data_IF_593837026927
#
_entry.id   IF_593837026927
#
_cell.length_a   1.000
_cell.length_b   1.000
_cell.length_c   1.000
_cell.angle_alpha   90.00
_cell.angle_beta   90.00
_cell.angle_gamma   90.00
#
_symmetry.space_group_name_H-M   'P 1'
#
loop_
_entity.id
_entity.type
_entity.pdbx_description
1 polymer ?
#
# COMPACT_ATOMS: atom_id res chain seq x y z
N UNK A 1 -12.01 -14.16 -14.54
CA UNK A 1 -11.53 -14.80 -13.39
C UNK A 1 -11.41 -13.85 -12.36
N UNK A 2 -12.58 -14.45 -10.81
CA UNK A 2 -12.98 -13.08 -10.43
C UNK A 2 -11.67 -12.89 -8.90
N UNK A 3 -11.48 -11.81 -8.30
CA UNK A 3 -10.89 -11.68 -7.66
C UNK A 3 -11.55 -12.16 -5.90
N UNK A 4 -10.61 -12.90 -5.23
CA UNK A 4 -11.24 -13.15 -3.95
C UNK A 4 -10.46 -12.32 -2.69
N UNK A 5 -10.86 -12.48 -1.22
CA UNK A 5 -10.35 -11.65 -0.56
C UNK A 5 -9.12 -12.24 -0.17
N UNK A 6 -8.33 -12.50 1.11
CA UNK A 6 -7.20 -12.38 1.42
C UNK A 6 -7.43 -14.02 1.74
N UNK A 7 -6.42 -14.58 1.42
CA UNK A 7 -5.89 -16.09 1.85
C UNK A 7 -6.20 -16.61 3.12
N UNK A 8 -7.14 -17.34 3.27
CA UNK A 8 -7.35 -17.94 4.87
C UNK A 8 -6.20 -19.56 4.97
N UNK A 9 -5.53 -19.45 4.09
CA UNK A 9 -4.23 -20.96 4.05
C UNK A 9 -2.84 -20.24 4.42
N UNK A 10 -2.11 -21.48 4.33
CA UNK A 10 -0.37 -20.72 4.77
C UNK A 10 0.29 -20.51 3.49
N UNK A 11 0.81 -19.11 4.11
CA UNK A 11 1.67 -18.54 3.16
C UNK A 11 3.03 -18.93 2.75
N UNK A 12 3.43 -19.04 1.06
CA UNK A 12 5.15 -19.41 0.97
C UNK A 12 5.37 -18.25 0.97
N UNK A 13 6.89 -18.44 0.65
CA UNK A 13 7.71 -17.56 0.45
C UNK A 13 6.84 -16.26 -0.05
N UNK A 14 6.81 -14.60 0.03
CA UNK A 14 6.60 -14.10 -0.33
C UNK A 14 7.68 -13.60 -2.09
N UNK A 15 6.90 -13.85 -3.19
CA UNK A 15 7.69 -13.32 -4.69
C UNK A 15 8.18 -12.33 -4.46
N UNK A 16 7.76 -11.31 -3.59
CA UNK A 16 8.04 -10.03 -3.14
C UNK A 16 8.36 -9.33 -2.14
N UNK A 17 8.63 -8.79 -1.20
CA UNK A 17 8.04 -8.00 -0.27
C UNK A 17 8.59 -6.28 0.10
N UNK A 18 7.93 -5.32 -0.26
CA UNK A 18 8.35 -3.96 0.14
C UNK A 18 8.09 -3.44 1.34
N UNK A 19 8.83 -3.49 2.12
CA UNK A 19 8.85 -3.14 3.89
C UNK A 19 9.86 -1.17 4.21
N UNK A 20 9.92 -0.74 2.70
CA UNK A 20 10.68 0.49 2.65
C UNK A 20 12.20 0.59 3.52
N UNK A 21 12.31 -0.58 4.18
CA UNK A 21 14.03 -0.76 4.89
C UNK A 21 13.76 -0.22 6.07
N UNK A 22 14.74 0.34 6.91
CA UNK A 22 14.97 0.83 8.15
C UNK A 22 16.61 1.75 8.38
N UNK A 23 15.87 2.93 9.22
CA UNK A 23 17.36 3.75 9.10
C UNK A 23 16.65 4.61 10.44
N UNK A 24 18.07 5.62 10.75
CA UNK A 24 18.00 6.52 11.92
C UNK A 24 17.00 7.74 11.68
N UNK A 25 17.25 8.56 10.40
CA UNK A 25 17.07 9.45 9.99
C UNK A 25 15.29 9.29 9.75
N UNK A 26 14.80 10.15 10.13
CA UNK A 26 12.63 10.38 10.23
C UNK A 26 12.53 9.83 9.08
N UNK A 27 13.37 10.43 7.48
CA UNK A 27 13.14 10.86 6.41
C UNK A 27 13.92 9.84 5.73
N UNK A 28 13.58 9.15 5.30
CA UNK A 28 14.73 8.18 4.19
C UNK A 28 14.93 8.62 2.97
N UNK A 29 16.20 8.78 2.67
CA UNK A 29 16.39 8.82 1.46
C UNK A 29 16.27 7.73 0.28
N UNK A 30 15.17 6.91 0.03
CA UNK A 30 15.11 6.01 -0.83
C UNK A 30 14.19 6.90 -1.60
N UNK A 31 14.20 5.92 -2.86
CA UNK A 31 13.43 6.48 -3.96
C UNK A 31 12.52 5.46 -4.22
N UNK A 32 11.40 5.87 -4.89
CA UNK A 32 10.68 4.80 -5.73
C UNK A 32 11.23 3.55 -6.56
N UNK A 33 12.18 4.21 -7.56
CA UNK A 33 12.99 3.86 -8.19
C UNK A 33 13.81 2.91 -7.37
N UNK A 34 14.73 3.53 -6.69
CA UNK A 34 16.06 2.82 -5.87
C UNK A 34 15.02 1.28 -4.88
N UNK A 35 13.39 1.34 -4.71
CA UNK A 35 12.70 0.41 -4.22
C UNK A 35 12.22 -0.42 -5.04
N UNK A 36 12.00 0.21 -6.53
CA UNK A 36 11.33 -1.16 -8.09
C UNK A 36 10.18 -0.95 -7.92
N UNK A 37 9.85 0.48 -7.73
CA UNK A 37 8.16 0.98 -7.96
C UNK A 37 8.20 1.99 -8.59
N UNK A 38 6.76 3.12 -9.08
CA UNK A 38 6.76 3.88 -9.57
C UNK A 38 5.07 4.36 -9.01
N UNK A 39 5.24 5.45 -8.80
CA UNK A 39 4.09 6.18 -8.14
C UNK A 39 3.87 7.52 -8.76
N UNK A 40 2.56 7.99 -8.94
CA UNK A 40 2.10 8.90 -9.71
C UNK A 40 1.91 10.65 -8.72
N UNK A 41 2.50 9.79 -7.38
CA UNK A 41 2.39 11.35 -6.41
C UNK A 41 3.96 11.35 -6.29
N UNK A 42 4.13 13.07 -6.04
CA UNK A 42 5.17 13.71 -5.69
C UNK A 42 6.11 13.33 -4.50
N UNK A 43 7.22 13.26 -4.68
CA UNK A 43 8.20 13.15 -3.21
C UNK A 43 8.75 14.79 -2.39
N UNK A 44 8.32 14.99 -1.59
CA UNK A 44 8.07 15.91 -1.33
C UNK A 44 8.78 16.62 0.40
N UNK A 45 8.77 15.38 1.23
CA UNK A 45 9.49 15.23 2.95
C UNK A 45 8.41 16.40 3.69
N UNK A 46 8.88 17.27 4.44
CA UNK A 46 8.16 17.74 5.43
C UNK A 46 7.93 19.07 5.08
N UNK A 47 6.66 19.84 5.20
CA UNK A 47 5.28 19.30 5.45
C UNK A 47 5.20 18.02 4.17
N UNK A 48 4.34 17.33 4.38
CA UNK A 48 4.59 16.63 2.94
C UNK A 48 2.32 16.80 2.44
N UNK A 49 2.58 17.72 1.48
CA UNK A 49 1.35 17.96 0.69
C UNK A 49 0.37 17.52 -0.09
N UNK A 50 -0.94 18.11 -0.21
CA UNK A 50 -1.50 17.38 -0.96
C UNK A 50 -0.95 16.47 -2.26
N UNK A 51 -1.51 15.26 -2.41
CA UNK A 51 -0.82 14.62 -3.39
C UNK A 51 0.61 14.44 -3.82
N UNK A 52 1.20 14.38 -2.15
CA UNK A 52 2.58 14.12 -2.21
C UNK A 52 2.71 13.07 -1.39
N UNK A 53 3.93 12.38 -1.55
CA UNK A 53 4.17 11.35 -0.69
C UNK A 53 5.53 11.32 -0.01
N UNK A 54 5.71 10.81 1.18
CA UNK A 54 7.20 10.92 2.09
C UNK A 54 7.61 8.50 2.74
N UNK A 55 8.73 8.34 2.53
CA UNK A 55 9.09 7.46 3.27
C UNK A 55 9.87 7.96 4.62
N UNK A 56 9.47 7.37 5.80
CA UNK A 56 9.39 8.34 7.06
C UNK A 56 9.36 6.77 8.10
N UNK A 57 9.96 7.08 9.13
CA UNK A 57 10.21 6.07 10.06
C UNK A 57 9.06 6.32 11.16
N UNK A 58 8.08 7.42 11.21
CA UNK A 58 7.36 7.85 11.93
C UNK A 58 7.00 8.95 11.87
N UNK A 59 4.98 8.46 11.78
CA UNK A 59 4.50 9.88 11.09
C UNK A 59 4.72 10.95 11.70
N UNK A 60 4.92 12.11 10.92
CA UNK A 60 5.84 13.52 11.51
C UNK A 60 4.36 14.23 11.59
N UNK A 61 4.52 15.09 12.55
CA UNK A 61 3.63 15.90 13.53
C UNK A 61 3.51 17.19 12.31
N UNK A 62 3.15 17.11 11.07
CA UNK A 62 2.92 17.94 10.47
C UNK A 62 1.35 18.65 9.82
N UNK A 63 0.68 17.88 10.35
CA UNK A 63 -0.89 18.53 10.59
C UNK A 63 -1.50 18.13 11.77
N UNK A 64 -2.24 18.72 12.21
CA UNK A 64 -2.96 18.57 13.93
C UNK A 64 -4.26 17.67 13.68
N UNK A 65 -4.42 16.97 12.39
CA UNK A 65 -5.48 16.01 12.20
C UNK A 65 -4.62 14.50 11.92
N UNK A 66 -3.52 14.20 11.87
CA UNK A 66 -2.46 13.37 12.00
C UNK A 66 -2.43 12.89 13.56
N UNK A 67 -2.68 11.43 13.23
CA UNK A 67 -1.94 10.66 14.60
C UNK A 67 -0.46 10.09 14.82
N UNK A 68 0.06 10.24 15.03
CA UNK A 68 1.23 9.56 15.58
C UNK A 68 1.88 8.15 15.36
N UNK A 69 2.49 7.82 14.82
CA UNK A 69 2.94 6.20 14.96
C UNK A 69 4.12 5.67 14.08
N UNK A 70 4.59 4.84 14.32
CA UNK A 70 6.20 4.25 13.48
C UNK A 70 5.51 3.14 12.66
N UNK A 71 6.19 2.48 11.87
CA UNK A 71 6.08 1.52 11.20
C UNK A 71 5.40 0.00 11.56
N UNK A 72 5.20 -0.94 10.53
CA UNK A 72 4.44 -2.23 10.68
C UNK A 72 4.83 -3.17 10.98
N UNK A 73 6.51 -3.24 11.21
CA UNK A 73 7.02 -4.47 11.56
C UNK A 73 7.65 -4.50 12.84
N UNK A 74 7.60 -3.26 13.23
CA UNK A 74 8.27 -3.17 14.41
C UNK A 74 9.27 -3.25 15.38
N UNK A 75 10.04 -3.09 13.85
CA UNK A 75 11.79 -3.01 13.73
C UNK A 75 12.31 -1.29 14.39
N UNK A 76 13.42 -1.50 14.66
CA UNK A 76 13.71 -0.36 15.57
C UNK A 76 14.07 0.20 14.18
N UNK A 77 13.67 1.85 13.74
CA UNK A 77 13.73 2.38 12.64
C UNK A 77 13.14 2.37 11.04
N UNK A 78 11.97 1.08 11.74
CA UNK A 78 11.33 0.58 10.14
C UNK A 78 11.22 1.56 9.54
N UNK A 79 10.74 1.92 8.33
CA UNK A 79 10.19 2.78 7.47
C UNK A 79 8.77 2.45 6.74
N UNK A 80 8.00 3.13 6.74
CA UNK A 80 6.54 3.18 5.92
C UNK A 80 6.79 4.07 4.99
N UNK A 81 5.29 4.33 3.96
CA UNK A 81 5.48 5.09 2.83
C UNK A 81 3.73 6.01 3.57
N UNK A 82 4.30 7.22 4.01
CA UNK A 82 3.28 8.25 4.13
C UNK A 82 2.94 8.87 3.06
N UNK A 83 1.30 8.79 2.45
CA UNK A 83 0.67 9.39 1.36
C UNK A 83 -0.31 10.62 1.87
N UNK A 84 -0.22 11.57 1.67
CA UNK A 84 -1.20 13.29 1.99
C UNK A 84 -2.29 12.63 0.52
N UNK A 85 -3.07 12.19 0.73
CA UNK A 85 -3.60 12.06 -0.50
C UNK A 85 -4.39 13.47 -1.35
N UNK A 86 -3.96 13.35 -3.06
CA UNK A 86 -4.99 14.09 -3.72
C UNK A 86 -6.35 14.26 -3.79
N UNK A 87 -7.11 15.59 -4.19
CA UNK A 87 -8.06 15.38 -4.64
C UNK A 87 -9.04 14.54 -5.94
N UNK A 88 -7.99 13.95 -6.47
CA UNK A 88 -8.34 13.20 -7.32
C UNK A 88 -6.96 11.53 -7.62
N UNK A 89 -8.03 10.42 -7.66
CA UNK A 89 -7.43 9.32 -7.47
C UNK A 89 -6.32 9.40 -8.16
N UNK A 90 -5.02 9.05 -7.53
CA UNK A 90 -3.88 8.58 -7.93
C UNK A 90 -2.81 7.17 -7.64
N UNK A 91 -1.92 6.69 -8.44
CA UNK A 91 -1.01 5.06 -8.17
C UNK A 91 -0.59 5.52 -6.94
N UNK A 92 -0.61 5.16 -6.27
CA UNK A 92 0.16 4.76 -4.78
C UNK A 92 1.77 4.22 -4.84
N UNK A 93 0.86 2.93 -5.68
CA UNK A 93 2.69 2.10 -6.15
C UNK A 93 2.07 1.11 -7.32
N UNK A 94 2.43 1.18 -8.17
CA UNK A 94 3.21 0.20 -9.50
C UNK A 94 4.75 -0.69 -9.84
N UNK A 95 3.80 -1.84 -9.49
CA UNK A 95 5.34 -2.42 -9.74
C UNK A 95 5.30 -3.62 -10.99
N UNK A 96 5.83 -3.77 -11.96
CA UNK A 96 6.08 -5.26 -12.67
C UNK A 96 6.63 -6.10 -11.99
N UNK A 97 5.95 -7.26 -11.88
CA UNK A 97 6.40 -8.74 -11.14
C UNK A 97 6.58 -9.59 -12.56
N UNK A 98 7.89 -10.02 -12.50
CA UNK A 98 8.07 -11.10 -13.25
C UNK A 98 8.12 -12.75 -12.60
N UNK A 99 8.04 -14.03 -13.39
CA UNK A 99 8.43 -15.53 -12.80
C UNK A 99 6.86 -15.74 -11.50
N UNK A 100 6.07 -15.67 -12.26
CA UNK A 100 4.52 -16.02 -11.96
C UNK A 100 4.53 -17.33 -12.46
N UNK A 101 3.71 -18.26 -11.95
CA UNK A 101 3.07 -19.52 -12.63
C UNK A 101 1.82 -19.32 -12.97
N UNK A 102 1.70 -19.31 -14.23
CA UNK A 102 0.30 -19.53 -14.72
C UNK A 102 -0.68 -20.74 -13.93
N UNK A 103 -2.16 -20.23 -13.77
CA UNK A 103 -2.71 -21.44 -13.04
C UNK A 103 -2.39 -20.90 -11.26
N UNK A 104 -1.39 -20.49 -10.52
CA UNK A 104 -1.32 -20.98 -9.31
C UNK A 104 -1.93 -19.44 -8.62
N UNK A 105 -2.40 -19.50 -7.72
CA UNK A 105 -3.30 -18.68 -6.50
C UNK A 105 -1.94 -17.70 -6.02
N UNK A 106 -1.85 -16.41 -6.17
CA UNK A 106 -1.58 -15.60 -5.22
C UNK A 106 -2.43 -14.91 -4.61
N UNK A 107 -1.67 -13.86 -3.60
CA UNK A 107 -2.41 -12.81 -2.79
C UNK A 107 -1.37 -11.76 -2.97
N UNK A 108 -2.13 -10.53 -3.63
CA UNK A 108 -1.37 -9.58 -3.07
C UNK A 108 -1.96 -8.59 -2.12
N UNK A 109 -0.93 -7.83 -1.06
CA UNK A 109 -1.50 -7.44 -0.19
C UNK A 109 -0.99 -6.06 0.41
N UNK A 110 -1.04 -5.55 1.03
CA UNK A 110 -0.41 -4.52 2.21
C UNK A 110 -0.77 -3.95 3.44
N UNK A 111 -0.01 -3.59 4.54
CA UNK A 111 -0.50 -3.40 5.78
C UNK A 111 -1.09 -1.60 5.62
N UNK A 112 -1.86 -1.20 5.79
CA UNK A 112 -2.27 0.27 5.91
C UNK A 112 -3.26 1.00 6.99
N UNK A 113 -2.76 2.08 7.57
CA UNK A 113 -3.08 2.29 8.39
C UNK A 113 -3.83 3.87 8.33
N UNK A 114 -5.14 3.97 8.26
CA UNK A 114 -5.50 5.96 8.19
C UNK A 114 -4.98 6.32 9.41
N UNK A 115 -4.34 7.59 9.04
CA UNK A 115 -3.57 8.71 9.81
C UNK A 115 -4.08 9.79 10.63
N UNK A 116 -5.25 9.94 9.73
CA UNK A 116 -6.79 10.63 10.09
C UNK A 116 -7.65 11.02 11.34
N UNK A 117 -7.26 12.09 12.22
CA UNK A 117 -8.37 12.00 13.37
C UNK A 117 -9.27 13.21 13.21
N UNK A 118 -10.31 13.07 13.15
CA UNK A 118 -11.53 14.20 13.66
C UNK A 118 -12.92 14.26 13.04
N UNK A 119 -14.14 15.00 13.01
CA UNK A 119 -14.90 14.70 12.52
C UNK A 119 -15.27 14.77 11.57
N UNK A 120 -16.13 13.96 10.84
CA UNK A 120 -16.15 13.96 9.36
C UNK A 120 -14.95 13.63 8.17
N UNK A 121 -13.61 13.39 8.76
CA UNK A 121 -12.84 13.37 7.44
C UNK A 121 -13.13 12.38 6.41
N UNK A 122 -12.58 12.24 5.43
CA UNK A 122 -12.65 11.15 4.60
C UNK A 122 -11.51 9.87 5.00
N UNK A 123 -12.40 9.12 4.45
CA UNK A 123 -11.15 7.80 4.63
C UNK A 123 -10.81 7.35 3.70
N UNK A 124 -9.62 7.27 3.80
CA UNK A 124 -8.53 6.32 2.84
C UNK A 124 -9.01 5.33 1.87
N UNK A 125 -9.31 4.70 0.64
CA UNK A 125 -9.96 3.96 0.65
C UNK A 125 -9.13 3.44 -0.98
N UNK A 126 -8.59 1.81 -0.75
CA UNK A 126 -7.10 1.82 -2.10
C UNK A 126 -7.68 0.93 -2.66
N UNK A 127 -8.05 0.50 -4.27
CA UNK A 127 -8.18 -0.34 -4.89
C UNK A 127 -6.69 -1.12 -5.42
N UNK A 128 -6.84 -2.23 -5.16
CA UNK A 128 -6.03 -3.26 -5.85
C UNK A 128 -5.96 -3.71 -7.07
N UNK A 129 -4.87 -3.15 -8.12
CA UNK A 129 -4.95 -3.81 -9.18
C UNK A 129 -4.08 -4.77 -9.63
N UNK A 130 -4.46 -5.62 -10.52
CA UNK A 130 -3.84 -6.30 -11.84
C UNK A 130 -4.09 -6.42 -12.64
N UNK A 131 -3.14 -6.00 -13.63
CA UNK A 131 -2.79 -5.62 -14.62
C UNK A 131 -1.66 -6.60 -15.95
N UNK A 132 -2.29 -6.09 -17.41
CA UNK A 132 -1.34 -6.97 -17.98
C UNK A 132 -0.61 -5.71 -18.66
N UNK A 133 0.45 -5.97 -19.63
CA UNK A 133 1.57 -4.49 -19.68
C UNK A 133 0.69 -3.92 -20.70
N UNK A 134 -0.24 -4.19 -21.31
CA UNK A 134 -1.02 -3.65 -22.06
C UNK A 134 -2.44 -2.64 -20.89
N UNK A 135 -2.12 -2.84 -19.95
CA UNK A 135 -3.19 -2.24 -18.98
C UNK A 135 -4.61 -3.00 -18.77
N UNK A 136 -5.12 -4.44 -19.31
CA UNK A 136 -5.67 -4.75 -19.94
C UNK A 136 -6.26 -5.39 -18.02
N UNK A 137 -7.63 -5.33 -17.45
CA UNK A 137 -7.66 -5.58 -15.98
C UNK A 137 -7.74 -7.25 -15.97
N UNK A 138 -6.66 -8.11 -14.79
CA UNK A 138 -6.99 -9.27 -14.95
C UNK A 138 -7.54 -9.25 -13.64
N UNK A 139 -8.02 -8.44 -12.43
CA UNK A 139 -8.27 -9.02 -11.32
C UNK A 139 -8.31 -6.96 -10.30
N UNK A 140 -9.44 -7.10 -9.90
CA UNK A 140 -9.34 -5.81 -8.96
C UNK A 140 -10.38 -6.29 -7.80
N UNK A 141 -10.03 -5.54 -6.07
CA UNK A 141 -10.51 -5.22 -5.44
C UNK A 141 -10.19 -4.47 -4.61
N UNK A 142 -11.74 -3.71 -3.76
CA UNK A 142 -11.31 -2.57 -3.06
C UNK A 142 -10.86 -2.57 -1.60
N UNK A 143 -9.70 -2.29 -1.03
CA UNK A 143 -9.75 -2.31 0.79
C UNK A 143 -10.81 -1.90 1.15
N UNK A 144 -12.17 -1.10 0.59
CA UNK A 144 -13.15 -0.64 1.48
C UNK A 144 -12.55 0.63 1.80
N UNK A 145 -13.23 1.36 2.68
CA UNK A 145 -12.72 2.24 3.91
C UNK A 145 -12.02 2.00 5.16
N UNK A 146 -11.03 2.57 4.92
CA UNK A 146 -10.21 2.69 6.50
C UNK A 146 -10.81 3.44 7.44
N UNK A 147 -10.96 2.83 8.30
CA UNK A 147 -11.50 3.73 9.68
C UNK A 147 -10.58 4.50 10.09
N UNK A 148 -10.76 5.86 10.78
CA UNK A 148 -10.13 6.11 12.07
C UNK A 148 -9.79 5.50 13.37
N UNK A 149 -8.49 6.09 13.74
CA UNK A 149 -8.77 4.97 15.02
C UNK A 149 -8.06 6.28 15.87
N UNK A 150 -8.12 6.18 17.12
CA UNK A 150 -7.34 6.95 18.24
C UNK A 150 -6.08 6.85 18.42
N UNK A 151 -5.16 6.26 17.91
CA UNK A 151 -3.75 5.90 17.79
C UNK A 151 -3.97 4.76 16.65
N UNK A 152 -2.45 4.83 16.29
CA UNK A 152 -2.08 4.23 14.60
C UNK A 152 -2.40 2.73 14.58
N UNK A 153 -3.48 2.34 13.74
CA UNK A 153 -3.69 0.71 13.77
C UNK A 153 -3.73 0.20 12.54
N UNK A 154 -2.70 -0.86 11.98
CA UNK A 154 -2.63 -1.52 10.94
C UNK A 154 -3.46 -2.26 10.83
N UNK A 155 -4.26 -1.94 9.45
CA UNK A 155 -5.13 -3.35 8.80
C UNK A 155 -4.44 -4.04 7.05
N UNK A 156 -4.09 -5.36 7.58
CA UNK A 156 -3.97 -5.63 6.38
C UNK A 156 -4.92 -5.94 5.40
N UNK A 157 -4.71 -5.42 4.35
CA UNK A 157 -5.69 -5.32 3.14
C UNK A 157 -4.78 -5.93 1.67
N UNK A 158 -6.00 -6.34 0.56
CA UNK A 158 -5.74 -6.83 -0.62
C UNK A 158 -6.73 -7.63 -0.89
N UNK A 159 -6.20 -8.83 -1.77
CA UNK A 159 -6.68 -9.74 -2.58
C UNK A 159 -5.95 -11.02 -3.31
N UNK A 160 -6.58 -11.61 -3.27
CA UNK A 160 -6.03 -13.04 -4.27
C UNK A 160 -6.75 -13.13 -5.54
N UNK A 161 -5.62 -14.01 -6.08
CA UNK A 161 -6.26 -13.86 -7.67
C UNK A 161 -5.37 -15.02 -8.15
N UNK A 162 -5.77 -15.68 -9.05
CA UNK A 162 -5.05 -16.99 -10.34
C UNK A 162 -4.41 -16.33 -11.53
N UNK A 163 -3.19 -16.42 -11.08
CA UNK A 163 -2.29 -15.62 -12.45
C UNK A 163 -2.33 -16.61 -13.50
N UNK A 164 -3.06 -15.77 -14.59
CA UNK A 164 -2.83 -15.95 -16.07
C UNK A 164 -1.66 -16.16 -16.44
N UNK A 165 -1.01 -15.15 -16.36
CA UNK A 165 0.58 -14.68 -17.22
C UNK A 165 1.76 -14.95 -16.38
N UNK A 166 2.89 -15.03 -16.80
CA UNK A 166 4.33 -15.11 -16.17
C UNK A 166 4.30 -14.09 -15.62
N UNK A 167 4.06 -12.44 -15.89
CA UNK A 167 4.57 -11.08 -15.57
C UNK A 167 3.14 -10.50 -15.78
N UNK A 168 2.89 -10.25 -14.34
CA UNK A 168 1.72 -9.23 -14.44
C UNK A 168 2.38 -8.16 -13.68
N UNK A 169 1.83 -7.02 -13.72
CA UNK A 169 1.92 -5.63 -13.35
C UNK A 169 0.91 -5.18 -12.35
N UNK A 170 1.68 -4.88 -10.99
CA UNK A 170 0.64 -4.68 -9.41
C UNK A 170 0.46 -3.27 -9.40
N UNK A 171 -1.00 -2.74 -9.03
CA UNK A 171 -1.19 -1.22 -9.07
C UNK A 171 -2.23 -1.04 -7.72
N UNK A 172 -1.25 -0.39 -6.81
CA UNK A 172 -2.62 0.66 -6.19
C UNK A 172 -3.00 1.68 -6.17
N UNK A 173 -3.73 1.81 -6.22
CA UNK A 173 -4.57 3.94 -6.33
C UNK A 173 -5.84 4.14 -5.68
N UNK A 174 -5.49 5.11 -5.07
CA UNK A 174 -6.24 5.93 -4.26
C UNK A 174 -8.33 5.72 -5.22
N UNK A 175 -9.22 5.74 -4.17
CA UNK A 175 -10.45 5.55 -4.52
C UNK A 175 -11.45 6.16 -3.68
N UNK A 176 -10.64 7.22 -2.43
CA UNK A 176 -11.42 8.14 -1.97
C UNK A 176 -11.61 9.68 -2.07
N UNK A 177 -13.04 10.10 -2.48
CA UNK A 177 -12.82 11.31 -2.88
C UNK A 177 -12.25 12.58 -2.00
N UNK A 178 -11.87 13.37 -3.31
CA UNK A 178 -10.85 14.60 -2.70
C UNK A 178 -11.25 15.27 -1.47
N UNK A 179 -10.61 15.95 -0.57
CA UNK A 179 -11.05 16.79 0.49
C UNK A 179 -10.02 16.47 1.81
N UNK A 180 -10.64 17.11 3.12
CA UNK A 180 -10.09 16.89 4.42
C UNK A 180 -9.93 15.36 4.86
N UNK A 181 -9.14 14.73 5.02
CA UNK A 181 -8.83 13.50 5.81
C UNK A 181 -7.93 12.90 4.36
N UNK A 182 -8.48 11.10 4.45
CA UNK A 182 -7.71 10.27 3.06
C UNK A 182 -6.72 9.99 3.16
N UNK A 183 -5.46 10.91 4.15
CA UNK A 183 -4.26 10.26 4.66
C UNK A 183 -3.86 9.21 4.67
N UNK A 184 -2.88 8.19 4.74
CA UNK A 184 -2.53 6.83 4.86
C UNK A 184 -1.06 6.70 5.12
N UNK A 185 -0.63 5.68 5.99
CA UNK A 185 0.12 5.34 5.77
C UNK A 185 0.41 3.40 4.93
N UNK A 186 1.75 2.97 4.42
CA UNK A 186 0.94 1.82 3.77
C UNK A 186 3.01 1.32 3.98
N UNK A 187 2.86 0.20 4.56
CA UNK A 187 4.15 -1.02 5.28
C UNK A 187 3.56 -2.53 4.52
N UNK A 188 4.56 -2.83 4.25
CA UNK A 188 4.84 -4.54 3.93
C UNK A 188 4.00 -4.93 2.81
N UNK A 189 3.83 -3.94 1.44
CA UNK A 189 3.41 -4.21 0.34
C UNK A 189 3.85 -5.95 -0.53
N UNK A 190 3.40 -6.71 -0.51
CA UNK A 190 3.77 -7.93 -0.84
C UNK A 190 2.89 -9.14 -2.01
N UNK A 191 3.55 -9.80 -2.68
CA UNK A 191 2.89 -10.94 -3.26
C UNK A 191 3.27 -12.45 -2.69
N UNK A 192 2.35 -12.80 -2.52
CA UNK A 192 2.85 -14.51 -2.05
C UNK A 192 2.10 -15.58 -2.52
N UNK A 193 2.42 -16.45 -3.00
CA UNK A 193 1.73 -17.65 -3.61
C UNK A 193 0.91 -18.38 -2.14
N UNK A 194 -0.39 -18.28 -2.30
CA UNK A 194 -1.38 -19.08 -1.55
C UNK A 194 -1.10 -20.54 -1.31
N UNK A 195 -0.74 -21.26 0.27
CA UNK A 195 -0.42 -22.89 0.03
C UNK A 195 -1.86 -23.45 0.34
N UNK A 196 -1.96 -24.08 -0.20
CA UNK A 196 -3.57 -24.66 0.24
C UNK A 196 -2.70 -25.80 1.55
N UNK A 197 -3.07 -25.73 2.45
CA UNK A 197 -2.83 -26.98 3.75
C UNK A 197 -3.56 -28.22 2.63
N UNK A 198 -2.61 -29.14 2.07
CA UNK A 198 -3.29 -30.64 2.86
C UNK A 198 -3.69 -31.36 3.76
#
# INVERSE_FOLDING_TARGET
IKAGGLCTDTYGTPTFLESFGAGNSEYSSATPASLGFTTTYTDKGRPTPDGSFTIVNDVPHDYNTWINGTDHTGNAGGYMMLVNAAGTPGEVFRRTISGLTPGIRYQFSAFISNINYGYNQIKPNINFNIVTATNDTVASMSSGDINETQTLQWKKVGMSFVSPLTTLTLVMVTNAPGGSGNDFVVDDISLAPCIQST
#
